data_IF_438474604986
#
_entry.id   IF_438474604986
#
_cell.length_a   1.000
_cell.length_b   1.000
_cell.length_c   1.000
_cell.angle_alpha   90.00
_cell.angle_beta   90.00
_cell.angle_gamma   90.00
#
_symmetry.space_group_name_H-M   'P 1'
#
loop_
_entity.id
_entity.type
_entity.pdbx_description
1 polymer ?
#
# COMPACT_ATOMS: atom_id res chain seq x y z
N UNK A 1 21.13 34.52 -19.84
CA UNK A 1 20.64 33.28 -20.07
C UNK A 1 19.28 32.94 -18.78
N UNK A 2 18.18 32.74 -19.25
CA UNK A 2 17.26 32.04 -17.53
C UNK A 2 17.98 30.84 -17.16
N UNK A 3 17.90 30.19 -16.01
CA UNK A 3 18.19 28.86 -16.00
C UNK A 3 16.99 27.80 -15.95
N UNK A 4 17.01 27.14 -17.09
CA UNK A 4 15.57 26.63 -16.87
C UNK A 4 16.07 25.77 -15.53
N UNK A 5 14.64 25.93 -14.61
CA UNK A 5 14.72 25.01 -13.69
C UNK A 5 14.45 23.52 -13.85
N UNK A 6 15.27 22.33 -13.12
CA UNK A 6 15.70 20.92 -13.97
C UNK A 6 14.36 20.40 -13.95
N UNK A 7 13.60 19.25 -14.62
CA UNK A 7 12.08 19.29 -14.65
C UNK A 7 12.63 18.37 -13.56
N UNK A 8 11.22 18.70 -13.03
CA UNK A 8 10.11 17.60 -12.11
C UNK A 8 10.57 15.98 -12.39
N UNK A 9 11.51 15.34 -11.27
CA UNK A 9 11.56 13.75 -11.60
C UNK A 9 10.38 13.18 -10.80
N UNK A 10 9.31 12.64 -10.95
CA UNK A 10 8.65 11.55 -10.07
C UNK A 10 9.26 11.15 -9.68
N UNK A 11 8.46 10.57 -8.44
CA UNK A 11 9.15 9.13 -7.43
C UNK A 11 8.33 8.02 -8.47
N UNK A 12 8.96 7.43 -8.41
CA UNK A 12 9.26 5.53 -9.25
C UNK A 12 8.11 5.27 -8.67
N UNK A 13 7.15 4.92 -9.38
CA UNK A 13 6.07 3.73 -8.44
C UNK A 13 6.47 2.34 -8.88
N UNK A 14 6.27 1.04 -7.73
CA UNK A 14 6.23 -0.24 -7.79
C UNK A 14 5.40 -0.85 -8.75
N UNK A 15 6.37 -1.50 -9.15
CA UNK A 15 5.22 -2.58 -10.33
C UNK A 15 4.58 -3.13 -9.13
N UNK A 16 3.13 -3.91 -9.91
CA UNK A 16 2.19 -4.67 -9.42
C UNK A 16 3.24 -5.90 -8.90
N UNK A 17 4.34 -6.41 -9.69
CA UNK A 17 5.34 -7.70 -9.24
C UNK A 17 5.60 -7.91 -7.50
N UNK A 18 6.16 -6.38 -7.71
CA UNK A 18 6.99 -5.73 -6.21
C UNK A 18 5.96 -5.64 -5.24
N UNK A 19 4.37 -5.37 -5.54
CA UNK A 19 3.64 -5.19 -4.24
C UNK A 19 3.10 -6.38 -4.16
N UNK A 20 3.17 -7.28 -5.03
CA UNK A 20 2.51 -8.51 -4.63
C UNK A 20 3.90 -9.54 -3.60
N UNK A 21 5.09 -9.08 -4.17
CA UNK A 21 6.32 -9.76 -3.01
C UNK A 21 5.83 -9.20 -1.83
N UNK A 22 5.00 -7.92 -1.68
CA UNK A 22 5.26 -7.64 -0.05
C UNK A 22 4.17 -8.22 0.45
N UNK A 23 3.14 -8.03 -0.24
CA UNK A 23 1.55 -9.27 0.00
C UNK A 23 2.68 -10.41 0.58
N UNK A 24 3.25 -10.91 -0.72
CA UNK A 24 3.31 -12.48 -0.12
C UNK A 24 4.47 -12.80 1.25
N UNK A 25 5.40 -11.42 1.42
CA UNK A 25 6.27 -11.85 2.31
C UNK A 25 5.76 -11.55 3.77
N UNK A 26 4.39 -11.35 4.12
CA UNK A 26 3.44 -11.54 5.05
C UNK A 26 3.32 -12.99 5.72
N UNK A 27 3.71 -13.93 4.57
CA UNK A 27 3.11 -15.55 4.26
C UNK A 27 4.87 -16.04 5.18
N UNK A 28 5.94 -15.55 4.81
CA UNK A 28 7.06 -15.59 4.55
C UNK A 28 7.89 -16.37 6.43
N UNK A 29 7.93 -17.07 6.76
CA UNK A 29 8.05 -17.68 7.74
C UNK A 29 9.67 -17.91 8.30
N UNK A 30 10.57 -17.28 7.19
CA UNK A 30 12.23 -16.80 7.28
C UNK A 30 12.27 -15.31 7.99
N UNK A 31 10.95 -14.54 8.14
CA UNK A 31 11.12 -13.00 8.08
C UNK A 31 11.10 -12.69 9.66
N UNK A 32 11.83 -11.75 10.47
CA UNK A 32 11.40 -11.40 11.77
C UNK A 32 10.55 -10.37 11.60
N UNK A 33 9.52 -10.74 12.87
CA UNK A 33 8.51 -10.49 13.63
C UNK A 33 8.44 -8.55 12.96
N UNK A 34 9.24 -7.86 13.46
CA UNK A 34 9.22 -6.29 12.60
C UNK A 34 9.38 -6.65 11.52
N UNK A 35 10.42 -7.47 10.42
CA UNK A 35 10.30 -7.23 9.00
C UNK A 35 8.56 -7.41 8.41
N UNK A 36 8.12 -8.59 9.09
CA UNK A 36 6.20 -8.54 8.32
C UNK A 36 5.73 -7.92 9.36
N UNK A 37 6.06 -7.08 9.96
CA UNK A 37 5.04 -5.78 10.67
C UNK A 37 5.28 -4.69 9.88
N UNK A 38 6.92 -4.69 9.07
CA UNK A 38 7.61 -3.28 8.34
C UNK A 38 6.62 -3.51 6.96
N UNK A 39 6.45 -4.72 6.33
CA UNK A 39 5.71 -5.37 4.99
C UNK A 39 4.22 -4.77 5.24
N UNK A 40 3.23 -5.41 6.70
CA UNK A 40 1.77 -4.17 6.57
C UNK A 40 1.76 -3.56 6.46
N UNK A 41 2.95 -2.65 7.54
CA UNK A 41 3.03 -0.84 7.35
C UNK A 41 3.13 -0.39 6.14
N UNK A 42 3.48 -1.18 5.58
CA UNK A 42 4.25 -0.31 3.85
C UNK A 42 2.75 -0.82 2.89
N UNK A 43 2.56 -1.79 2.81
CA UNK A 43 0.98 -1.81 2.43
C UNK A 43 0.10 -1.15 2.42
N UNK A 44 -0.04 -1.01 3.83
CA UNK A 44 -1.13 -0.01 4.50
C UNK A 44 -0.78 1.52 3.79
N UNK A 45 0.52 1.78 3.95
CA UNK A 45 0.71 3.14 2.90
C UNK A 45 0.44 3.17 1.61
N UNK A 46 0.89 1.59 0.76
CA UNK A 46 0.30 1.75 -0.69
C UNK A 46 -1.29 2.01 -0.78
N UNK A 47 -1.80 1.20 0.12
CA UNK A 47 -3.09 1.05 0.04
C UNK A 47 -4.09 2.04 0.61
N UNK A 48 -3.58 2.68 1.28
CA UNK A 48 -4.22 4.29 1.75
C UNK A 48 -3.44 4.99 0.87
N UNK A 49 -2.60 5.34 0.08
CA UNK A 49 -1.89 6.27 -0.46
C UNK A 49 -1.85 7.32 0.44
N UNK A 50 -0.59 6.68 1.14
CA UNK A 50 0.02 7.44 2.35
C UNK A 50 0.99 7.61 2.46
N UNK A 51 2.03 8.89 3.08
CA UNK A 51 3.17 9.05 2.70
C UNK A 51 3.50 8.48 4.10
N UNK A 52 5.07 8.24 4.25
CA UNK A 52 5.41 8.06 5.93
C UNK A 52 5.36 8.95 6.62
N UNK A 53 5.64 9.79 6.01
CA UNK A 53 5.08 11.27 7.19
C UNK A 53 3.66 11.07 7.48
N UNK A 54 2.67 10.74 6.49
CA UNK A 54 1.64 10.47 7.30
C UNK A 54 0.89 9.55 8.38
N UNK A 55 1.69 8.72 8.18
CA UNK A 55 1.64 7.33 9.00
C UNK A 55 2.51 7.70 10.68
N UNK A 56 3.45 9.00 10.46
CA UNK A 56 4.01 8.82 12.10
C UNK A 56 3.35 9.33 13.58
N UNK A 57 2.16 9.72 13.22
CA UNK A 57 1.09 9.50 14.23
C UNK A 57 -0.20 9.13 13.82
N UNK A 58 -0.67 7.89 13.97
CA UNK A 58 -1.91 7.22 13.69
C UNK A 58 -3.07 7.20 15.17
N UNK A 59 -4.18 7.20 15.01
CA UNK A 59 -5.17 6.92 16.33
C UNK A 59 -6.23 6.27 16.05
N UNK A 60 -7.03 5.58 16.48
CA UNK A 60 -8.08 5.26 16.19
C UNK A 60 -8.37 4.32 14.99
N UNK A 61 -8.01 3.22 15.47
CA UNK A 61 -7.76 1.99 14.44
C UNK A 61 -9.25 1.34 14.31
N UNK A 62 -9.79 1.10 13.03
CA UNK A 62 -10.86 0.58 13.04
C UNK A 62 -10.41 -0.17 11.43
N UNK A 63 -11.05 -1.96 12.54
CA UNK A 63 -11.08 -2.82 11.44
C UNK A 63 -12.34 -3.06 10.93
N UNK A 64 -12.99 -2.75 9.80
CA UNK A 64 -14.02 -3.00 9.47
C UNK A 64 -14.22 -4.27 8.24
N UNK A 65 -14.51 -5.15 8.37
CA UNK A 65 -14.46 -6.13 7.36
C UNK A 65 -15.51 -7.13 7.22
N UNK A 66 -16.14 -7.79 5.84
CA UNK A 66 -17.21 -8.48 5.93
C UNK A 66 -16.37 -10.03 5.29
N UNK A 67 -16.86 -11.35 6.14
CA UNK A 67 -16.86 -12.52 5.17
C UNK A 67 -17.71 -12.68 4.66
N UNK A 68 -17.75 -13.31 3.35
CA UNK A 68 -18.74 -13.70 2.35
C UNK A 68 -17.95 -14.95 2.07
N UNK A 69 -18.53 -16.31 2.25
CA UNK A 69 -17.90 -17.25 2.00
C UNK A 69 -16.88 -17.59 2.06
N UNK A 70 -15.68 -18.13 0.86
CA UNK A 70 -14.33 -17.82 1.45
C UNK A 70 -13.26 -16.65 0.90
N UNK A 71 -14.38 -15.47 0.97
CA UNK A 71 -14.14 -14.34 0.46
C UNK A 71 -13.69 -13.59 1.98
N UNK A 72 -12.94 -12.67 1.92
CA UNK A 72 -12.85 -11.11 2.81
C UNK A 72 -13.25 -9.95 1.86
N UNK A 73 -13.82 -9.10 2.52
CA UNK A 73 -13.76 -7.81 1.79
C UNK A 73 -13.81 -6.58 3.03
N UNK A 74 -13.71 -5.47 2.94
CA UNK A 74 -13.34 -4.41 3.80
C UNK A 74 -12.44 -3.54 3.81
N UNK A 75 -11.85 -2.88 4.95
CA UNK A 75 -11.26 -1.93 4.85
C UNK A 75 -10.39 -1.59 6.60
N UNK A 76 -8.97 -1.63 6.39
CA UNK A 76 -8.43 -1.06 7.53
C UNK A 76 -8.76 0.60 7.59
N UNK A 77 -8.89 1.09 8.43
CA UNK A 77 -9.05 2.48 8.77
C UNK A 77 -8.11 3.07 10.13
N UNK A 78 -7.48 3.86 9.93
CA UNK A 78 -6.90 5.16 11.02
C UNK A 78 -7.13 6.65 10.97
N UNK A 79 -7.39 7.49 11.85
CA UNK A 79 -7.41 8.81 12.02
C UNK A 79 -5.69 9.25 12.15
N UNK A 80 -5.23 10.24 11.03
CA UNK A 80 -3.99 10.51 11.18
C UNK A 80 -3.55 12.43 12.01
N UNK A 81 -2.84 12.67 12.67
CA UNK A 81 -2.71 14.13 12.39
C UNK A 81 -1.11 14.78 12.16
N UNK A 82 -0.34 13.85 11.57
CA UNK A 82 0.49 14.16 11.27
C UNK A 82 0.45 13.97 9.55
N UNK A 83 -0.05 15.43 8.91
CA UNK A 83 0.00 15.65 7.39
C UNK A 83 0.66 17.12 7.03
N UNK A 84 1.10 17.30 5.89
CA UNK A 84 1.54 18.49 4.98
C UNK A 84 0.31 18.70 5.64
N UNK A 85 -0.76 19.20 5.72
CA UNK A 85 -1.75 20.64 6.18
C UNK A 85 -2.70 20.44 7.69
N UNK A 86 -1.58 19.73 8.31
CA UNK A 86 -1.96 19.25 9.50
C UNK A 86 -2.46 20.41 10.81
N UNK A 87 -1.57 21.68 10.28
CA UNK A 87 -2.00 23.04 10.71
C UNK A 87 -3.10 23.65 10.83
N UNK A 88 -4.18 23.34 9.25
CA UNK A 88 -5.24 24.27 9.22
C UNK A 88 -6.24 22.90 9.70
N UNK A 89 -5.68 21.38 9.81
CA UNK A 89 -6.58 20.48 10.04
C UNK A 89 -7.60 20.57 11.74
N UNK A 90 -6.08 20.78 12.68
CA UNK A 90 -6.20 20.85 13.94
C UNK A 90 -6.57 21.79 14.11
N UNK A 91 -6.85 23.16 13.77
CA UNK A 91 -7.56 24.16 13.76
C UNK A 91 -9.15 23.75 13.80
N UNK A 92 -9.82 22.94 12.75
CA UNK A 92 -10.69 22.56 12.27
C UNK A 92 -11.29 21.62 13.54
N UNK A 93 -10.34 20.94 14.06
CA UNK A 93 -10.47 20.01 15.05
C UNK A 93 -10.75 18.38 14.40
N UNK A 94 -10.34 18.15 13.38
CA UNK A 94 -10.47 17.14 12.67
C UNK A 94 -8.93 16.81 11.96
N UNK A 95 -9.66 15.02 12.04
CA UNK A 95 -8.19 14.37 11.76
C UNK A 95 -8.57 13.66 10.57
N UNK A 96 -7.58 13.45 9.49
CA UNK A 96 -7.26 12.78 7.81
C UNK A 96 -7.92 11.39 8.22
N UNK A 97 -8.54 10.82 7.50
CA UNK A 97 -8.90 9.23 7.65
C UNK A 97 -8.04 8.84 6.75
N UNK A 98 -7.46 7.72 7.23
CA UNK A 98 -6.23 6.86 5.96
C UNK A 98 -7.36 5.41 6.24
N UNK A 99 -7.71 5.13 4.75
CA UNK A 99 -8.42 3.79 4.54
C UNK A 99 -7.74 2.82 3.58
N UNK A 100 -7.31 2.08 4.02
CA UNK A 100 -7.00 0.72 2.99
C UNK A 100 -7.78 -0.32 2.67
N UNK A 101 -8.06 -0.39 1.65
CA UNK A 101 -8.99 -1.86 1.30
C UNK A 101 -8.12 -3.01 1.62
N UNK A 102 -8.86 -4.30 2.49
CA UNK A 102 -8.17 -5.14 2.73
C UNK A 102 -7.83 -6.57 1.93
N UNK A 103 -7.99 -5.75 0.40
CA UNK A 103 -7.42 -6.92 -0.58
C UNK A 103 -7.20 -5.98 -1.60
N UNK A 104 -5.72 -6.35 -1.43
CA UNK A 104 -4.51 -6.27 -2.57
C UNK A 104 -4.77 -6.44 -4.51
N UNK A 105 -3.32 -6.91 -4.72
CA UNK A 105 -3.09 -7.22 -5.88
C UNK A 105 -3.60 -8.76 -6.21
N UNK A 106 -2.68 -9.52 -4.84
CA UNK A 106 -2.81 -11.11 -5.02
C UNK A 106 -4.37 -11.32 -4.56
N UNK A 107 -4.42 -12.80 -4.60
CA UNK A 107 -5.19 -13.77 -4.55
C UNK A 107 -5.98 -13.04 -2.63
N UNK A 108 -4.89 -13.05 -1.95
CA UNK A 108 -5.00 -13.58 -0.58
C UNK A 108 -5.36 -12.19 -0.09
N UNK A 109 -6.24 -12.09 0.86
CA UNK A 109 -6.55 -10.45 1.74
C UNK A 109 -5.33 -10.23 2.67
N UNK A 110 -4.37 -9.12 2.05
CA UNK A 110 -3.58 -8.95 3.23
C UNK A 110 -3.62 -8.44 4.40
N UNK A 111 -5.01 -7.32 4.43
CA UNK A 111 -5.22 -6.87 5.66
C UNK A 111 -5.50 -7.43 6.80
N UNK A 112 -6.16 -9.11 7.28
CA UNK A 112 -6.40 -9.49 7.99
C UNK A 112 -5.52 -10.11 8.77
N UNK A 113 -4.05 -10.81 7.33
CA UNK A 113 -2.82 -11.12 7.87
C UNK A 113 -1.95 -9.67 8.56
N UNK A 114 -2.03 -8.70 8.07
CA UNK A 114 -0.83 -7.57 8.68
C UNK A 114 -1.87 -6.99 10.26
N UNK A 115 -3.50 -7.38 10.33
CA UNK A 115 -3.60 -7.69 11.80
C UNK A 115 -3.00 -8.67 12.67
N UNK A 116 -2.82 -9.80 12.43
CA UNK A 116 -2.12 -11.11 13.03
C UNK A 116 -0.50 -10.39 13.45
N UNK A 117 0.16 -10.19 12.21
CA UNK A 117 1.39 -10.17 12.38
C UNK A 117 1.25 -8.96 13.55
N UNK A 118 0.30 -7.74 13.26
CA UNK A 118 0.32 -6.54 14.35
C UNK A 118 0.37 -7.20 15.66
N UNK A 119 -0.45 -8.07 16.26
CA UNK A 119 -0.73 -8.45 17.47
C UNK A 119 0.61 -9.38 17.65
N UNK A 120 1.23 -10.14 16.80
CA UNK A 120 2.62 -10.95 17.07
C UNK A 120 3.53 -9.81 17.34
N UNK A 121 3.85 -8.76 16.58
CA UNK A 121 4.70 -7.75 17.15
C UNK A 121 4.83 -7.01 18.08
N UNK A 122 3.50 -7.15 18.89
CA UNK A 122 3.32 -6.25 20.16
C UNK A 122 2.75 -4.75 20.13
N UNK A 123 1.84 -4.74 18.44
CA UNK A 123 1.70 -3.64 17.98
C UNK A 123 -0.01 -3.76 17.61
N UNK A 124 -0.47 -4.11 18.64
CA UNK A 124 -2.04 -4.54 17.84
C UNK A 124 -2.81 -3.22 17.31
N UNK A 125 -3.56 -3.14 16.08
CA UNK A 125 -4.25 -2.62 15.69
C UNK A 125 -5.47 -2.18 16.69
N UNK A 126 -5.77 -1.76 17.45
CA UNK A 126 -6.79 -1.36 18.23
C UNK A 126 -7.32 0.28 18.26
N UNK A 127 -8.95 0.77 18.16
CA UNK A 127 -9.02 1.80 18.69
C UNK A 127 -7.98 2.48 19.89
N UNK A 128 -7.72 1.85 20.33
CA UNK A 128 -6.81 2.67 22.20
C UNK A 128 -5.92 3.18 21.41
N UNK A 129 -5.00 2.34 20.73
CA UNK A 129 -3.76 2.60 19.41
C UNK A 129 -3.42 3.86 19.15
N UNK A 130 -2.33 4.26 19.55
CA UNK A 130 -1.89 5.91 18.80
C UNK A 130 -0.23 5.68 19.10
N UNK A 131 0.18 6.34 18.29
CA UNK A 131 1.65 6.81 17.82
C UNK A 131 1.92 6.36 16.69
N UNK A 132 3.35 6.24 16.47
CA UNK A 132 3.57 5.79 15.03
C UNK A 132 3.18 4.68 14.43
N UNK A 133 2.82 4.14 13.13
CA UNK A 133 2.34 2.93 12.57
C UNK A 133 3.62 2.21 12.22
N UNK A 134 4.59 3.03 12.08
CA UNK A 134 5.88 2.16 11.74
C UNK A 134 6.97 2.41 12.71
N UNK A 135 7.01 2.26 13.92
CA UNK A 135 7.86 2.68 14.81
C UNK A 135 9.44 2.30 14.71
N UNK A 136 10.33 2.65 14.89
CA UNK A 136 11.90 2.41 14.55
C UNK A 136 12.42 1.70 15.43
N UNK A 137 12.54 0.03 15.26
CA UNK A 137 12.86 -0.74 16.23
C UNK A 137 14.12 -0.51 16.65
N UNK A 138 14.30 -1.07 18.31
CA UNK A 138 15.47 -1.20 19.16
C UNK A 138 16.48 -2.11 19.15
N UNK A 139 17.56 -2.39 18.70
CA UNK A 139 18.57 -3.36 19.04
C UNK A 139 18.34 -4.27 19.84
N UNK A 140 17.69 -3.94 20.83
CA UNK A 140 16.76 -4.89 21.92
C UNK A 140 15.83 -6.18 21.77
N UNK A 141 15.12 -5.91 20.62
CA UNK A 141 13.94 -6.62 20.25
C UNK A 141 12.63 -5.56 20.46
N UNK A 142 12.72 -4.61 21.17
CA UNK A 142 11.28 -3.87 21.27
C UNK A 142 11.22 -2.73 20.03
N UNK A 143 10.47 -2.17 20.20
CA UNK A 143 9.91 -0.90 19.59
C UNK A 143 10.24 0.79 19.98
N UNK A 144 10.79 1.32 19.58
CA UNK A 144 10.95 2.97 19.95
C UNK A 144 9.48 3.73 19.89
N UNK A 145 9.73 4.67 20.74
CA UNK A 145 8.15 5.26 20.59
C UNK A 145 8.20 6.43 19.14
N UNK A 146 9.34 6.71 18.98
CA UNK A 146 9.76 7.53 17.33
C UNK A 146 9.16 6.55 16.29
N UNK A 147 8.85 7.06 14.87
CA UNK A 147 8.79 6.55 13.98
C UNK A 147 9.79 6.15 13.78
N UNK A 148 10.25 5.65 12.28
CA UNK A 148 10.90 5.50 11.15
C UNK A 148 11.36 6.56 10.22
N UNK A 149 12.29 7.06 9.73
CA UNK A 149 12.36 8.48 9.10
C UNK A 149 12.10 7.91 7.74
N UNK A 150 11.93 8.66 6.71
CA UNK A 150 11.77 8.48 5.80
C UNK A 150 12.82 7.75 5.11
N UNK A 151 13.81 8.16 5.12
CA UNK A 151 15.23 7.38 4.66
C UNK A 151 15.35 6.02 5.18
N UNK A 152 15.53 5.88 6.68
CA UNK A 152 15.15 4.93 6.68
C UNK A 152 13.97 3.64 6.26
N UNK A 153 12.85 4.05 6.55
CA UNK A 153 11.62 3.55 5.77
C UNK A 153 12.06 2.88 4.13
N UNK A 154 12.68 3.94 3.39
CA UNK A 154 12.99 3.53 1.93
C UNK A 154 13.63 2.89 2.03
N UNK A 155 14.87 2.80 2.94
CA UNK A 155 16.30 1.85 2.94
C UNK A 155 15.71 0.41 3.16
N UNK A 156 14.67 0.10 4.34
CA UNK A 156 13.82 -0.87 4.88
C UNK A 156 13.19 -1.40 3.49
N UNK A 157 12.28 -0.95 3.06
CA UNK A 157 11.22 -0.88 1.79
C UNK A 157 12.72 -1.94 0.83
N UNK A 158 13.38 -1.10 0.59
CA UNK A 158 14.49 -1.41 -0.45
C UNK A 158 14.75 -3.05 0.02
N UNK A 159 15.41 -3.21 1.16
CA UNK A 159 16.08 -4.24 1.67
C UNK A 159 14.92 -5.65 1.81
N UNK A 160 13.79 -5.66 2.02
CA UNK A 160 12.49 -6.15 1.84
C UNK A 160 12.01 -6.59 0.35
N UNK A 161 12.12 -5.39 -0.41
CA UNK A 161 12.00 -6.05 -1.95
C UNK A 161 13.49 -7.07 -2.11
N UNK A 162 14.22 -6.68 -1.75
CA UNK A 162 15.65 -7.33 -2.83
C UNK A 162 15.63 -8.68 -2.14
N UNK A 163 15.31 -8.93 -1.17
CA UNK A 163 14.76 -10.97 -0.94
C UNK A 163 14.47 -11.40 -2.01
N UNK A 164 13.04 -11.03 -2.92
CA UNK A 164 12.84 -11.50 -4.38
C UNK A 164 13.27 -10.39 -5.28
N UNK A 165 13.67 -9.88 -5.46
CA UNK A 165 14.02 -8.80 -7.01
C UNK A 165 15.35 -8.09 -6.56
N UNK A 166 15.79 -8.14 -7.83
CA UNK A 166 17.42 -7.82 -8.06
C UNK A 166 17.41 -5.83 -8.31
N UNK A 167 16.61 -5.80 -8.62
CA UNK A 167 16.29 -4.05 -8.63
C UNK A 167 15.53 -2.96 -7.77
N UNK A 168 15.80 -2.45 -6.96
CA UNK A 168 15.28 -1.94 -6.29
C UNK A 168 15.55 -0.27 -6.32
N UNK A 169 16.42 0.31 -7.56
CA UNK A 169 17.21 1.34 -7.68
C UNK A 169 15.57 2.35 -7.74
N UNK A 170 15.84 3.89 -7.46
CA UNK A 170 14.88 4.85 -6.96
C UNK A 170 13.63 4.41 -6.32
N UNK A 171 13.62 3.07 -5.93
CA UNK A 171 12.30 3.23 -5.12
C UNK A 171 12.88 3.86 -3.40
N UNK A 172 11.81 4.17 -3.17
CA UNK A 172 11.99 5.38 -1.73
C UNK A 172 10.51 5.70 -1.42
N UNK A 173 10.76 5.84 0.24
CA UNK A 173 9.09 6.08 0.50
C UNK A 173 8.21 6.72 -0.14
N UNK A 174 8.42 7.99 -0.81
CA UNK A 174 7.30 8.25 -1.96
C UNK A 174 6.90 7.51 -2.84
N UNK A 175 7.29 6.07 -3.40
CA UNK A 175 6.70 5.34 -4.00
C UNK A 175 5.73 4.87 -3.73
N UNK A 176 5.49 4.69 -1.74
CA UNK A 176 4.36 4.13 -1.73
C UNK A 176 3.11 4.64 -1.90
N UNK A 177 3.08 5.98 -1.81
CA UNK A 177 2.02 7.36 -2.44
C UNK A 177 1.77 7.17 -3.65
N UNK A 178 3.18 7.12 -4.16
CA UNK A 178 2.66 7.23 -5.51
C UNK A 178 1.97 6.07 -6.53
N UNK A 179 2.75 5.01 -6.38
CA UNK A 179 2.40 3.59 -7.15
C UNK A 179 0.58 3.82 -7.01
N UNK A 180 -0.20 3.18 -6.17
CA UNK A 180 -1.67 3.23 -6.70
C UNK A 180 -2.56 4.19 -7.12
N UNK A 181 -1.79 5.98 -6.99
CA UNK A 181 -2.51 6.86 -7.69
C UNK A 181 -2.20 7.12 -8.84
N UNK A 182 -0.97 6.94 -9.22
CA UNK A 182 -0.54 6.07 -10.89
C UNK A 182 -1.30 5.27 -11.43
N UNK A 183 -1.40 4.43 -10.87
CA UNK A 183 -2.67 3.23 -11.23
C UNK A 183 -4.05 3.77 -11.62
N UNK A 184 -4.20 4.28 -10.59
CA UNK A 184 -5.65 5.15 -10.97
C UNK A 184 -6.04 6.09 -11.79
N UNK A 185 -4.75 6.88 -12.34
CA UNK A 185 -4.29 7.50 -13.70
C UNK A 185 -4.49 6.46 -14.66
N UNK A 186 -3.66 5.71 -14.53
CA UNK A 186 -3.72 4.20 -15.93
C UNK A 186 -5.25 4.19 -16.19
N UNK A 187 -5.80 3.73 -14.82
CA UNK A 187 -7.14 2.69 -15.19
C UNK A 187 -8.19 3.79 -15.69
N UNK A 188 -8.43 4.92 -15.61
CA UNK A 188 -8.92 5.91 -16.14
C UNK A 188 -10.06 6.66 -14.63
N UNK A 189 -10.01 6.82 -13.84
CA UNK A 189 -10.51 6.96 -12.73
C UNK A 189 -10.57 8.78 -12.62
N UNK A 190 -11.73 9.22 -12.36
CA UNK A 190 -12.22 10.51 -12.36
C UNK A 190 -10.96 11.88 -11.27
N UNK A 191 -10.48 12.16 -12.11
CA UNK A 191 -9.68 13.36 -11.17
C UNK A 191 -10.31 13.95 -9.91
N UNK A 192 -11.38 14.26 -9.89
CA UNK A 192 -12.27 13.91 -8.57
C UNK A 192 -11.67 13.26 -7.70
N UNK A 193 -11.84 11.67 -7.54
CA UNK A 193 -11.77 10.54 -7.23
C UNK A 193 -10.23 10.88 -6.75
N UNK A 194 -9.29 10.83 -7.62
CA UNK A 194 -8.59 10.62 -7.34
C UNK A 194 -7.65 11.52 -6.41
N UNK A 195 -8.25 13.30 -6.71
CA UNK A 195 -7.84 13.88 -6.06
C UNK A 195 -7.91 13.59 -4.04
N UNK A 196 -9.37 13.13 -3.93
CA UNK A 196 -9.80 12.50 -2.63
C UNK A 196 -9.13 11.17 -2.42
N UNK A 197 -9.05 10.66 -3.08
CA UNK A 197 -7.69 8.94 -2.47
C UNK A 197 -6.76 9.43 -2.47
N UNK A 198 -6.62 10.81 -3.06
CA UNK A 198 -4.98 11.49 -2.78
C UNK A 198 -4.72 12.06 -1.37
N UNK A 199 -5.88 12.30 -0.63
CA UNK A 199 -6.06 13.15 0.66
C UNK A 199 -5.84 14.60 0.01
N UNK A 200 -5.79 15.12 -0.65
CA UNK A 200 -6.14 16.52 -1.24
C UNK A 200 -7.57 17.03 -1.40
N UNK A 201 -7.69 18.16 -0.74
CA UNK A 201 -8.97 19.35 -0.94
C UNK A 201 -9.16 18.88 -2.08
N UNK A 202 -10.68 18.93 -2.22
CA UNK A 202 -11.56 19.56 -3.97
C UNK A 202 -11.69 21.17 -3.68
N UNK A 203 -11.19 21.48 -4.72
CA UNK A 203 -11.42 23.36 -4.52
C UNK A 203 -12.62 23.43 -3.93
N UNK A 204 -12.78 24.84 -3.00
CA UNK A 204 -14.12 25.03 -2.06
C UNK A 204 -14.75 24.24 -1.22
N UNK A 205 -14.52 22.84 -0.62
CA UNK A 205 -14.80 22.28 0.11
C UNK A 205 -14.41 22.29 1.76
N UNK A 206 -15.09 22.41 2.98
CA UNK A 206 -14.86 22.37 4.26
C UNK A 206 -14.39 21.07 4.25
N UNK A 207 -13.35 20.58 4.36
CA UNK A 207 -12.14 20.13 4.14
C UNK A 207 -12.70 18.35 5.18
N UNK A 208 -13.09 18.13 6.27
CA UNK A 208 -12.58 17.08 6.61
C UNK A 208 -14.02 16.37 7.42
N UNK A 209 -14.87 17.37 8.17
CA UNK A 209 -16.04 16.89 8.60
C UNK A 209 -16.61 15.68 7.70
N UNK A 210 -16.38 15.55 6.70
CA UNK A 210 -17.28 14.81 5.70
C UNK A 210 -16.54 14.34 4.93
N UNK A 211 -15.20 14.03 5.27
CA UNK A 211 -14.21 12.79 4.28
C UNK A 211 -14.63 12.27 4.08
N UNK A 212 -14.80 11.44 5.07
CA UNK A 212 -15.29 9.97 5.41
C UNK A 212 -16.28 9.75 4.19
N UNK A 213 -17.09 9.55 4.21
CA UNK A 213 -18.22 9.79 3.81
C UNK A 213 -18.08 9.95 2.00
N UNK A 214 -17.27 11.21 1.93
CA UNK A 214 -17.20 11.35 0.46
C UNK A 214 -15.91 10.42 0.14
N UNK A 215 -15.58 9.52 0.54
CA UNK A 215 -14.27 8.54 0.31
C UNK A 215 -15.36 7.10 -0.24
N UNK A 216 -16.60 7.10 -0.03
CA UNK A 216 -17.01 6.16 -0.22
C UNK A 216 -17.24 5.47 -1.92
N UNK A 217 -17.49 6.31 -2.80
CA UNK A 217 -17.84 6.37 -4.01
C UNK A 217 -16.23 5.95 -4.79
N UNK A 218 -14.99 7.07 -4.64
CA UNK A 218 -13.55 6.50 -4.87
C UNK A 218 -13.28 5.50 -4.71
N UNK A 219 -13.71 4.80 -3.19
CA UNK A 219 -13.12 3.79 -2.57
C UNK A 219 -13.64 2.54 -3.33
N UNK A 220 -14.51 2.25 -3.66
CA UNK A 220 -15.65 1.16 -5.14
C UNK A 220 -14.56 1.37 -6.38
N UNK A 221 -14.92 2.72 -6.79
CA UNK A 221 -13.96 2.64 -8.19
C UNK A 221 -12.58 2.34 -7.61
N UNK A 222 -11.70 2.58 -6.78
CA UNK A 222 -10.43 1.85 -6.67
C UNK A 222 -10.40 0.49 -5.88
N UNK A 223 -11.05 -0.22 -5.37
CA UNK A 223 -11.43 -1.44 -5.22
C UNK A 223 -11.88 -2.16 -6.75
N UNK A 224 -12.39 -1.70 -7.42
CA UNK A 224 -12.73 -1.89 -8.79
C UNK A 224 -11.25 -2.18 -9.47
N UNK A 225 -10.14 -1.08 -9.53
CA UNK A 225 -8.91 -1.31 -10.73
C UNK A 225 -7.85 -2.27 -9.41
N UNK A 226 -8.17 -2.56 -8.13
CA UNK A 226 -7.72 -3.30 -7.94
C UNK A 226 -7.74 -4.81 -8.24
N UNK A 227 -9.01 -4.85 -8.31
CA UNK A 227 -9.74 -6.36 -8.44
C UNK A 227 -9.15 -6.36 -9.94
N UNK A 228 -9.12 -5.78 -10.55
CA UNK A 228 -8.77 -5.55 -12.28
C UNK A 228 -7.02 -5.84 -12.90
N UNK A 229 -6.57 -5.76 -11.84
CA UNK A 229 -5.20 -6.10 -11.51
C UNK A 229 -4.72 -7.27 -11.27
N UNK A 230 -5.39 -7.84 -9.85
CA UNK A 230 -5.45 -9.10 -9.80
C UNK A 230 -6.40 -10.13 -10.64
N UNK A 231 -7.31 -9.81 -11.53
CA UNK A 231 -7.55 -10.64 -12.72
C UNK A 231 -7.08 -10.83 -13.62
N UNK A 232 -6.07 -9.69 -13.48
CA UNK A 232 -5.25 -9.92 -15.12
C UNK A 232 -5.91 -8.85 -16.28
N UNK A 233 -7.21 -8.18 -15.69
CA UNK A 233 -7.69 -7.61 -17.05
C UNK A 233 -7.01 -6.25 -17.35
N UNK A 234 -6.50 -5.73 -15.87
CA UNK A 234 -5.63 -4.22 -16.06
C UNK A 234 -4.16 -4.67 -15.73
N UNK A 235 -2.99 -4.10 -16.63
CA UNK A 235 -1.76 -4.30 -16.40
C UNK A 235 -0.93 -3.02 -16.38
N UNK A 236 -0.97 -2.21 -14.76
CA UNK A 236 0.00 -1.04 -14.82
C UNK A 236 1.37 -1.04 -15.22
N UNK A 237 2.03 -1.88 -15.52
CA UNK A 237 3.22 -2.12 -16.27
C UNK A 237 3.55 -2.51 -17.48
N UNK A 238 2.32 -2.40 -17.91
CA UNK A 238 2.44 -2.84 -18.83
C UNK A 238 2.64 -1.07 -19.93
N UNK A 239 2.96 -0.97 -21.23
CA UNK A 239 2.65 0.32 -22.31
C UNK A 239 1.91 0.42 -22.58
N UNK A 240 0.98 1.99 -22.60
CA UNK A 240 0.15 2.69 -22.84
C UNK A 240 -1.11 1.72 -23.51
N UNK A 241 -0.55 0.92 -25.14
CA UNK A 241 -1.43 0.51 -25.48
C UNK A 241 -1.55 -1.03 -25.10
N UNK A 242 -1.07 -1.74 -23.91
CA UNK A 242 -1.06 -2.88 -23.65
C UNK A 242 -2.17 -2.85 -21.90
N UNK A 243 -2.26 -1.89 -21.46
CA UNK A 243 -2.82 -1.42 -20.48
C UNK A 243 -3.91 -1.90 -19.94
N UNK A 244 -4.70 -2.52 -20.71
CA UNK A 244 -6.40 -3.41 -20.86
C UNK A 244 -6.20 -5.01 -21.71
N UNK A 245 -6.31 -6.10 -20.89
CA UNK A 245 -6.44 -6.99 -21.68
C UNK A 245 -7.82 -7.06 -22.67
N UNK A 246 -8.12 -7.53 -23.75
CA UNK A 246 -8.95 -7.53 -24.65
C UNK A 246 -9.09 -9.26 -24.28
N UNK A 247 -10.42 -9.22 -23.59
CA UNK A 247 -10.91 -10.63 -23.87
C UNK A 247 -11.03 -10.94 -25.17
N UNK A 248 -10.61 -11.51 -26.17
CA UNK A 248 -10.84 -12.24 -27.15
C UNK A 248 -12.08 -12.61 -27.07
N UNK A 249 -13.31 -12.24 -27.48
CA UNK A 249 -14.71 -12.75 -27.92
C UNK A 249 -14.17 -13.50 -28.57
N UNK A 250 -15.36 -14.91 -27.84
CA UNK A 250 -15.61 -15.90 -28.64
C UNK A 250 -16.07 -15.32 -29.91
N UNK A 251 -15.17 -15.83 -30.90
CA UNK A 251 -15.28 -15.25 -32.69
C UNK A 251 -16.50 -15.93 -32.77
N UNK A 252 -18.07 -15.23 -32.88
CA UNK A 252 -19.09 -15.49 -33.75
C UNK A 252 -18.51 -15.87 -35.15
N UNK A 253 -18.67 -16.89 -35.74
CA UNK A 253 -17.92 -16.69 -37.49
C UNK A 253 -18.85 -16.18 -37.95
N UNK A 254 -17.74 -14.92 -38.53
CA UNK A 254 -18.14 -13.59 -39.38
C UNK A 254 -17.94 -14.61 -41.12
N UNK A 255 -19.17 -14.59 -41.64
CA UNK A 255 -19.13 -14.99 -42.55
C UNK A 255 -18.62 -13.53 -43.69
N UNK A 256 -17.91 -14.22 -44.30
CA UNK A 256 -16.88 -13.47 -45.47
C UNK A 256 -17.73 -12.87 -46.34
N UNK A 257 -17.95 -11.81 -45.81
CA UNK A 257 -19.73 -10.70 -47.19
C UNK A 257 -18.08 -9.57 -46.82
N UNK A 258 -17.42 -9.31 -48.06
CA UNK A 258 -16.51 -8.22 -48.76
C UNK A 258 -17.80 -6.68 -48.75
N UNK A 259 -17.22 -6.02 -48.02
CA UNK A 259 -17.69 -4.93 -48.61
C UNK A 259 -16.69 -3.93 -49.17
N UNK A 260 -17.48 -3.77 -50.24
CA UNK A 260 -16.23 -3.05 -51.65
C UNK A 260 -16.42 -1.38 -51.12
N UNK A 261 -14.90 -0.83 -50.99
CA UNK A 261 -14.40 0.18 -50.88
C UNK A 261 -15.15 0.96 -52.22
N UNK A 262 -16.55 2.22 -51.92
CA UNK A 262 -16.51 3.43 -52.77
C UNK A 262 -16.52 4.25 -52.18
N UNK A 263 -15.24 4.97 -52.41
CA UNK A 263 -14.80 6.31 -51.88
C UNK A 263 -16.20 7.39 -52.19
N UNK A 264 -16.45 7.82 -51.35
CA UNK A 264 -16.72 9.47 -50.98
C UNK A 264 -17.05 10.59 -49.88
N UNK A 265 -16.16 11.08 -49.34
CA UNK A 265 -16.06 12.35 -48.30
C UNK A 265 -18.06 12.62 -48.14
N UNK A 266 -18.02 12.68 -46.83
CA UNK A 266 -18.02 14.00 -46.07
C UNK A 266 -18.14 14.73 -44.95
N UNK A 267 -17.12 15.40 -44.40
CA UNK A 267 -17.39 15.94 -43.21
C UNK A 267 -17.39 16.84 -42.75
N UNK A 268 -18.70 17.74 -42.84
CA UNK A 268 -19.49 18.44 -42.42
C UNK A 268 -19.87 18.59 -40.94
N UNK A 269 -19.19 20.13 -40.59
CA UNK A 269 -18.71 20.49 -39.16
C UNK A 269 -20.39 21.05 -38.63
N UNK A 270 -21.23 20.41 -37.75
CA UNK A 270 -21.89 21.09 -37.02
C UNK A 270 -21.50 22.05 -36.19
N UNK A 271 -21.83 23.34 -36.37
CA UNK A 271 -21.86 24.51 -35.27
C UNK A 271 -23.64 24.19 -34.27
N UNK A 272 -23.24 24.69 -33.40
CA UNK A 272 -24.39 24.98 -32.48
C UNK A 272 -24.88 26.52 -32.45
N UNK A 273 -25.96 26.75 -33.08
CA UNK A 273 -26.93 27.78 -32.63
C UNK A 273 -28.30 27.60 -32.24
N UNK A 274 -28.11 29.01 -31.39
CA UNK A 274 -28.81 29.07 -29.97
C UNK A 274 -30.04 30.39 -30.55
N UNK A 275 -31.48 29.67 -30.08
CA UNK A 275 -32.29 30.84 -29.67
C UNK A 275 -33.50 30.01 -29.54
N UNK A 276 -34.39 30.01 -28.66
CA UNK A 276 -35.62 30.03 -28.44
C UNK A 276 -36.85 31.14 -28.67
N UNK A 277 -38.29 31.26 -28.35
CA UNK A 277 -38.64 30.97 -26.83
C UNK A 277 -40.43 30.20 -27.25
N UNK A 278 -40.14 29.87 -25.78
CA UNK A 278 -41.71 29.94 -24.73
C UNK A 278 -42.65 29.87 -25.41
N UNK A 279 -43.96 29.16 -25.38
CA UNK A 279 -45.14 29.20 -24.83
C UNK A 279 -45.90 28.16 -23.87
N UNK A 280 -46.81 28.85 -23.19
CA UNK A 280 -47.30 27.94 -21.95
C UNK A 280 -48.64 26.93 -22.24
N UNK A 281 -48.76 25.76 -21.39
CA UNK A 281 -50.51 25.71 -22.08
C UNK A 281 -50.62 23.98 -21.36
N UNK A 282 -50.47 24.00 -20.06
CA UNK A 282 -51.32 23.29 -18.65
C UNK A 282 -52.34 21.83 -19.10
N UNK A 283 -52.38 20.64 -19.02
CA UNK A 283 -52.91 19.78 -18.29
C UNK A 283 -52.98 18.47 -17.97
N UNK A 284 -52.86 18.35 -16.81
CA UNK A 284 -53.77 16.75 -16.05
C UNK A 284 -52.74 15.96 -15.63
N UNK A 285 -52.90 15.15 -14.17
CA UNK A 285 -52.48 13.86 -14.25
C UNK A 285 -52.76 12.72 -14.60
N UNK A 286 -51.83 11.67 -14.86
CA UNK A 286 -52.37 10.23 -14.74
C UNK A 286 -51.08 9.31 -14.01
N UNK A 287 -52.09 8.91 -12.91
CA UNK A 287 -51.20 7.93 -12.06
C UNK A 287 -51.19 6.56 -12.28
N UNK A 288 -49.65 5.72 -12.16
CA UNK A 288 -49.98 4.63 -12.65
C UNK A 288 -48.59 3.85 -11.93
N UNK A 289 -48.59 3.13 -10.82
CA UNK A 289 -47.68 2.86 -9.97
C UNK A 289 -47.70 1.33 -11.16
N UNK A 290 -46.96 0.53 -11.21
CA UNK A 290 -46.22 -0.36 -11.99
C UNK A 290 -45.89 -1.52 -10.39
N UNK A 291 -46.25 -2.84 -10.07
CA UNK A 291 -45.98 -3.59 -9.12
C UNK A 291 -44.47 -4.18 -9.45
N UNK A 292 -43.74 -4.38 -8.47
CA UNK A 292 -42.40 -4.77 -8.30
C UNK A 292 -42.38 -6.53 -8.87
N UNK A 293 -41.73 -7.26 -9.36
CA UNK A 293 -41.66 -8.52 -9.97
C UNK A 293 -41.28 -9.23 -8.70
N UNK A 294 -42.40 -10.75 -8.63
CA UNK A 294 -42.20 -11.52 -7.12
C UNK A 294 -40.86 -12.38 -7.36
N UNK A 295 -39.99 -12.30 -6.46
CA UNK A 295 -38.56 -13.22 -6.26
C UNK A 295 -39.54 -14.52 -5.97
N UNK A 296 -38.43 -15.55 -6.54
CA UNK A 296 -39.07 -17.01 -7.04
C UNK A 296 -37.92 -17.58 -6.16
N UNK A 297 -38.96 -18.91 -4.79
CA UNK A 297 -37.74 -19.47 -4.50
C UNK A 297 -36.80 -20.12 -5.20
N UNK A 298 -35.21 -20.63 -5.07
CA UNK A 298 -35.03 -21.78 -5.31
C UNK A 298 -34.01 -21.31 -4.18
N UNK A 299 -34.67 -22.71 -3.46
CA UNK A 299 -33.13 -23.65 -2.29
C UNK A 299 -32.93 -24.23 -2.94
N UNK A 300 -31.69 -24.16 -2.60
CA UNK A 300 -30.75 -25.60 -2.80
C UNK A 300 -28.81 -25.47 -2.74
N UNK A 301 -28.26 -24.84 -2.13
CA UNK A 301 -27.51 -25.83 -1.59
C UNK A 301 -26.17 -25.43 -1.02
N UNK A 302 -26.34 -25.43 0.77
CA UNK A 302 -25.39 -24.87 1.75
C UNK A 302 -24.18 -26.05 1.31
N UNK A 303 -23.42 -25.67 1.38
CA UNK A 303 -22.15 -25.77 1.42
C UNK A 303 -21.03 -24.57 2.65
N UNK A 304 -21.89 -25.70 4.01
CA UNK A 304 -20.76 -24.92 5.12
C UNK A 304 -19.51 -24.91 5.07
N UNK A 305 -19.00 -24.19 4.39
CA UNK A 305 -17.52 -24.07 5.35
C UNK A 305 -17.38 -22.40 6.11
N UNK A 306 -17.10 -23.03 7.46
CA UNK A 306 -17.24 -21.93 8.62
C UNK A 306 -16.32 -21.08 8.00
N UNK A 307 -17.14 -20.32 8.08
CA UNK A 307 -16.04 -18.67 7.81
C UNK A 307 -15.25 -18.15 9.25
N UNK A 308 -13.76 -17.82 8.78
CA UNK A 308 -13.49 -17.61 10.11
C UNK A 308 -13.18 -15.65 9.88
N UNK A 309 -13.88 -15.45 11.17
CA UNK A 309 -13.58 -13.55 11.53
C UNK A 309 -12.18 -13.84 11.13
N UNK A 310 -11.16 -12.18 11.26
CA UNK A 310 -10.37 -11.73 10.96
C UNK A 310 -9.11 -11.88 12.45
N UNK A 311 -10.17 -11.97 13.31
CA UNK A 311 -9.42 -12.46 14.73
C UNK A 311 -9.39 -13.85 14.72
N UNK A 312 -10.30 -14.72 14.03
CA UNK A 312 -10.25 -16.16 14.35
C UNK A 312 -9.18 -16.52 13.62
N UNK A 313 -8.67 -15.83 12.16
CA UNK A 313 -8.23 -15.97 11.34
C UNK A 313 -6.20 -15.56 12.01
N UNK A 314 -6.75 -14.80 12.72
CA UNK A 314 -5.41 -13.70 13.77
C UNK A 314 -4.94 -14.87 14.27
N UNK A 315 -5.97 -15.82 15.10
CA UNK A 315 -5.97 -16.90 16.22
C UNK A 315 -5.12 -18.37 15.02
N UNK A 316 -5.50 -18.41 13.98
CA UNK A 316 -5.55 -19.59 12.64
C UNK A 316 -4.25 -19.10 12.29
N UNK A 317 -3.60 -17.66 11.96
CA UNK A 317 -2.02 -17.48 11.58
C UNK A 317 -1.63 -17.86 13.36
N UNK A 318 -1.72 -17.13 14.04
CA UNK A 318 -0.90 -17.40 15.26
C UNK A 318 -0.83 -18.82 16.11
N UNK A 319 -1.46 -19.37 15.87
CA UNK A 319 -1.70 -21.25 15.71
C UNK A 319 -0.40 -21.97 14.92
N UNK A 320 -1.08 -21.44 13.88
CA UNK A 320 -0.16 -21.80 12.74
C UNK A 320 1.74 -20.85 12.82
N UNK A 321 2.18 -20.52 13.45
CA UNK A 321 3.21 -19.63 14.13
C UNK A 321 4.00 -21.44 14.69
N UNK A 322 5.29 -21.11 14.23
CA UNK A 322 5.85 -22.39 15.22
C UNK A 322 5.47 -22.47 16.58
N UNK A 323 5.15 -23.45 17.56
CA UNK A 323 4.73 -23.49 18.86
C UNK A 323 5.54 -23.10 19.90
N UNK A 324 6.37 -22.52 19.66
CA UNK A 324 7.24 -21.80 20.79
C UNK A 324 8.26 -20.96 19.97
N UNK A 325 8.75 -19.95 20.24
CA UNK A 325 9.30 -18.73 20.23
C UNK A 325 9.97 -19.15 21.43
N UNK A 326 11.14 -20.47 21.38
CA UNK A 326 11.99 -20.03 22.26
C UNK A 326 13.16 -19.64 21.20
N UNK A 327 13.74 -19.34 22.25
CA UNK A 327 15.21 -18.42 21.70
C UNK A 327 16.64 -19.32 21.13
N UNK A 328 16.39 -20.78 20.52
CA UNK A 328 17.05 -21.60 20.01
C UNK A 328 16.64 -22.03 18.42
N UNK A 329 17.46 -20.92 17.43
CA UNK A 329 17.19 -20.47 16.34
C UNK A 329 18.00 -21.85 15.75
N UNK A 330 17.82 -22.59 14.44
CA UNK A 330 18.57 -23.30 14.04
C UNK A 330 20.35 -23.36 13.90
N UNK A 331 21.28 -24.08 14.08
CA UNK A 331 22.64 -24.18 13.68
C UNK A 331 23.02 -23.96 12.34
N UNK A 332 22.61 -22.88 11.45
CA UNK A 332 23.33 -22.09 10.26
C UNK A 332 24.55 -21.76 9.94
N UNK A 333 25.56 -22.98 10.41
CA UNK A 333 26.83 -22.91 10.36
C UNK A 333 27.64 -22.46 9.13
N UNK A 334 26.67 -22.78 8.17
CA UNK A 334 26.94 -22.21 6.76
C UNK A 334 26.32 -21.46 5.70
N UNK A 335 25.99 -20.94 5.83
CA UNK A 335 25.25 -19.32 4.79
C UNK A 335 26.07 -18.23 5.78
N UNK A 336 26.73 -17.23 4.24
CA UNK A 336 27.14 -16.16 4.69
C UNK A 336 28.80 -16.06 5.14
N UNK A 337 29.34 -16.60 4.46
CA UNK A 337 30.89 -16.46 4.05
C UNK A 337 31.27 -15.06 3.95
N UNK A 338 31.45 -14.17 5.28
CA UNK A 338 32.21 -13.11 5.25
C UNK A 338 33.00 -12.84 6.39
N UNK A 339 34.16 -12.94 6.59
CA UNK A 339 34.93 -13.24 7.90
C UNK A 339 34.56 -11.49 8.80
N UNK A 340 34.74 -10.39 8.23
CA UNK A 340 34.58 -9.54 8.55
C UNK A 340 33.38 -8.34 8.81
N UNK A 341 33.45 -7.49 9.64
CA UNK A 341 32.68 -6.73 10.17
C UNK A 341 32.73 -5.35 9.30
N UNK A 342 31.47 -4.63 9.02
CA UNK A 342 31.71 -2.98 8.37
C UNK A 342 33.06 -2.09 8.92
N UNK A 343 33.37 -2.75 9.95
CA UNK A 343 35.08 -1.47 10.81
C UNK A 343 36.00 -2.07 10.34
N UNK A 344 35.94 -3.30 9.70
CA UNK A 344 37.25 -3.77 9.37
C UNK A 344 37.59 -4.94 10.49
N UNK A 345 37.30 -5.02 11.69
CA UNK A 345 37.28 -6.31 12.45
C UNK A 345 37.02 -7.79 12.25
N UNK A 346 37.96 -8.68 12.40
CA UNK A 346 37.12 -9.98 11.80
C UNK A 346 36.97 -10.67 12.72
N UNK A 347 36.10 -11.62 12.50
CA UNK A 347 34.67 -12.32 13.38
C UNK A 347 35.77 -13.28 14.26
N UNK A 348 35.56 -13.44 15.37
CA UNK A 348 36.44 -14.43 15.98
C UNK A 348 35.27 -15.37 16.53
N UNK A 349 35.36 -16.49 16.89
CA UNK A 349 34.48 -17.23 17.72
C UNK A 349 33.51 -16.63 19.07
N UNK A 350 34.00 -15.53 19.62
CA UNK A 350 33.60 -14.84 20.46
C UNK A 350 32.24 -13.73 20.09
N UNK A 351 32.33 -14.22 18.93
CA UNK A 351 30.69 -13.33 18.18
C UNK A 351 29.82 -14.16 17.74
N UNK A 352 28.80 -13.25 18.70
CA UNK A 352 27.45 -14.33 18.56
C UNK A 352 26.38 -13.33 17.83
N UNK A 353 25.62 -13.71 16.67
CA UNK A 353 24.49 -13.08 16.12
C UNK A 353 23.47 -12.38 17.15
N UNK A 354 23.30 -11.20 17.11
CA UNK A 354 22.37 -11.00 18.16
C UNK A 354 21.07 -10.61 17.84
N UNK A 355 20.72 -10.31 16.39
CA UNK A 355 19.49 -9.93 16.04
C UNK A 355 19.86 -10.45 14.07
N UNK A 356 18.67 -10.64 13.24
CA UNK A 356 18.68 -10.26 11.75
C UNK A 356 17.17 -9.47 11.49
N UNK A 357 17.76 -8.53 11.24
CA UNK A 357 16.25 -7.47 10.15
C UNK A 357 16.71 -7.33 9.04
N UNK A 358 15.85 -7.05 8.69
CA UNK A 358 16.36 -5.88 6.89
C UNK A 358 16.65 -4.70 7.38
N UNK A 359 16.02 -4.14 8.40
CA UNK A 359 15.84 -2.86 8.72
C UNK A 359 17.85 -2.67 9.48
N UNK A 360 18.31 -3.48 10.12
CA UNK A 360 19.50 -3.96 10.68
C UNK A 360 20.43 -4.45 9.86
N UNK A 361 20.55 -4.09 8.59
CA UNK A 361 21.51 -5.12 7.35
C UNK A 361 23.20 -3.94 7.66
N UNK A 362 22.94 -3.55 8.68
CA UNK A 362 24.17 -2.89 9.05
C UNK A 362 25.41 -3.57 10.08
N UNK A 363 26.51 -4.90 9.62
CA UNK A 363 27.28 -5.71 10.37
C UNK A 363 28.13 -4.54 11.34
N UNK A 364 27.59 -4.18 12.60
CA UNK A 364 28.08 -3.51 13.17
C UNK A 364 28.43 -4.48 14.59
N UNK A 365 30.08 -4.42 14.89
CA UNK A 365 30.51 -4.98 16.18
C UNK A 365 29.80 -4.28 17.24
N UNK A 366 29.63 -4.85 18.22
CA UNK A 366 29.17 -3.97 19.61
C UNK A 366 30.01 -2.95 19.63
N UNK A 367 31.36 -2.35 19.82
CA UNK A 367 31.97 -1.30 19.86
C UNK A 367 31.32 -0.30 18.77
N UNK A 368 31.26 -0.88 17.54
CA UNK A 368 30.77 0.14 16.70
C UNK A 368 28.98 0.46 16.71
N UNK A 369 28.52 -0.39 17.35
CA UNK A 369 26.75 -0.20 17.74
C UNK A 369 27.34 0.64 18.71
N UNK A 370 28.10 0.85 20.04
CA UNK A 370 28.16 1.40 20.91
C UNK A 370 29.02 3.11 20.44
N UNK A 371 29.63 3.16 19.58
CA UNK A 371 30.04 4.43 18.83
C UNK A 371 29.32 5.03 18.73
N UNK A 372 29.33 6.73 19.10
CA UNK A 372 28.56 8.17 18.72
C UNK A 372 28.83 8.02 17.13
N UNK A 373 28.09 8.30 15.80
CA UNK A 373 28.12 8.68 14.89
C UNK A 373 29.01 9.82 14.80
N UNK A 374 29.52 9.49 13.90
CA UNK A 374 31.34 10.46 12.95
C UNK A 374 30.28 11.36 12.77
N UNK A 375 30.45 13.06 13.35
CA UNK A 375 29.70 14.21 13.17
C UNK A 375 30.50 14.79 12.27
N UNK A 376 31.29 14.80 12.23
CA UNK A 376 32.30 15.94 11.21
C UNK A 376 33.68 14.83 10.75
N UNK A 377 33.85 15.88 9.71
CA UNK A 377 35.58 15.01 8.95
C UNK A 377 36.57 15.10 9.37
N UNK A 378 36.60 16.01 10.39
CA UNK A 378 37.74 16.15 11.43
C UNK A 378 37.77 14.97 12.36
N UNK A 379 37.00 14.51 12.90
CA UNK A 379 36.55 13.38 13.45
C UNK A 379 36.42 12.20 12.68
N UNK A 380 36.49 11.93 11.41
CA UNK A 380 36.87 10.87 10.24
C UNK A 380 38.27 10.78 10.20
N UNK A 381 39.34 11.97 10.36
CA UNK A 381 40.36 11.91 9.91
C UNK A 381 41.46 11.25 11.07
N UNK A 382 40.95 11.84 12.15
CA UNK A 382 41.52 12.09 13.54
C UNK A 382 41.62 10.17 13.75
N UNK A 383 40.53 9.47 13.52
CA UNK A 383 39.93 8.08 13.27
C UNK A 383 40.95 7.20 12.11
N UNK A 384 40.69 7.68 11.16
CA UNK A 384 42.00 7.22 9.99
C UNK A 384 43.53 7.33 10.50
N UNK A 385 43.65 8.34 10.68
CA UNK A 385 45.11 8.69 11.48
C UNK A 385 45.59 7.95 12.65
N UNK A 386 44.74 7.27 13.48
CA UNK A 386 45.12 6.31 14.52
C UNK A 386 45.21 4.73 14.31
N UNK A 387 44.22 4.83 12.90
CA UNK A 387 44.65 3.49 12.39
C UNK A 387 46.08 3.19 11.24
N UNK A 388 46.57 4.04 10.85
CA UNK A 388 47.55 4.30 10.12
C UNK A 388 49.14 3.93 10.90
N UNK A 389 48.83 4.02 12.53
CA UNK A 389 50.54 4.19 12.72
C UNK A 389 49.86 2.56 13.85
N UNK A 390 49.25 1.85 13.57
CA UNK A 390 49.23 -0.09 13.88
C UNK A 390 49.69 -0.66 12.81
#
# INVERSE_FOLDING_TARGET
MQSKKPERVAAKVLSVEQVSCLEGLLDDMELDVKDWYACGAFLFCIYSRSRISDVKFVHSFVIDTVVSGSSVQGFLECGTRSHKTARQAAVQGVSMPLIAPVNGVTENAWGPRFVAVALAAGLPLTGERQGPLLPAPRDAGDWRERAVTSDEAGSWLRALLSRRHKCTDGVTGHSLKATTLDWCGKYGLQESEQTLLGHHALKGATMYAYMRDKLAAPLRSYEGMLGSVRKGLFLPDATRSGLFRVEASVSVPVEQGQPALSSQDNWSLVRPENTSPVTDGDSGPVGGEAPPPEESDAEGRHYQAAALTPEAAAEEFLSSLPGDFEEDGPDWSDAFQGETFTCGRKKTPDYSKVAQSAFLETRLCSNCRKSKPVRDLGALNAILSKNLKR
#
